data_IF_759323900389
#
_entry.id   IF_759323900389
#
_cell.length_a   1.000
_cell.length_b   1.000
_cell.length_c   1.000
_cell.angle_alpha   90.00
_cell.angle_beta   90.00
_cell.angle_gamma   90.00
#
_symmetry.space_group_name_H-M   'P 1'
#
loop_
_entity.id
_entity.type
_entity.pdbx_description
1 polymer ?
#
# COMPACT_ATOMS: atom_id res chain seq x y z
N UNK A 1 -17.83 35.23 -14.71
CA UNK A 1 -17.02 33.54 -14.50
C UNK A 1 -16.29 33.08 -15.61
N UNK A 2 -14.78 33.02 -16.03
CA UNK A 2 -14.40 32.35 -16.94
C UNK A 2 -13.93 30.59 -16.48
N UNK A 3 -14.55 30.11 -17.08
CA UNK A 3 -14.08 28.73 -16.91
C UNK A 3 -13.00 28.24 -17.92
N UNK A 4 -12.17 28.24 -18.29
CA UNK A 4 -11.18 27.59 -18.84
C UNK A 4 -11.06 25.67 -19.09
N UNK A 5 -11.23 25.36 -20.58
CA UNK A 5 -11.87 23.53 -20.35
C UNK A 5 -10.41 23.17 -20.41
N UNK A 6 -10.40 21.84 -20.52
CA UNK A 6 -8.84 21.17 -21.24
C UNK A 6 -8.13 21.23 -22.43
N UNK A 7 -9.06 21.64 -23.08
CA UNK A 7 -9.10 21.79 -24.85
C UNK A 7 -8.34 23.42 -25.25
N UNK A 8 -8.15 24.37 -23.84
CA UNK A 8 -7.78 25.93 -23.99
C UNK A 8 -8.92 26.54 -24.56
N UNK A 9 -10.24 26.13 -24.54
CA UNK A 9 -11.36 26.34 -24.56
C UNK A 9 -12.11 27.19 -23.61
N UNK A 10 -12.84 29.05 -23.57
CA UNK A 10 -13.05 29.31 -22.51
C UNK A 10 -14.68 29.54 -22.79
N UNK A 11 -15.26 29.35 -21.51
CA UNK A 11 -16.80 29.51 -21.49
C UNK A 11 -16.68 30.83 -20.50
N UNK A 12 -18.06 31.43 -20.66
CA UNK A 12 -18.12 32.58 -19.78
C UNK A 12 -19.73 32.43 -19.52
N UNK A 13 -19.84 32.25 -17.54
CA UNK A 13 -20.91 32.42 -17.00
C UNK A 13 -20.93 33.85 -16.39
N UNK A 14 -22.69 34.34 -16.32
CA UNK A 14 -23.30 35.69 -15.77
C UNK A 14 -23.24 35.19 -13.96
N UNK A 15 -22.62 34.17 -13.31
CA UNK A 15 -22.98 33.94 -11.86
C UNK A 15 -22.23 32.35 -11.29
N UNK A 16 -22.34 32.46 -10.02
CA UNK A 16 -21.68 30.80 -9.82
C UNK A 16 -22.39 29.99 -10.54
N UNK A 17 -22.25 28.67 -10.83
CA UNK A 17 -22.57 27.54 -11.21
C UNK A 17 -22.10 26.16 -10.36
N UNK A 18 -23.07 25.37 -10.84
CA UNK A 18 -22.45 24.15 -9.98
C UNK A 18 -21.76 23.30 -11.40
N UNK A 19 -20.82 22.86 -11.15
CA UNK A 19 -19.93 21.88 -12.11
C UNK A 19 -20.84 21.11 -13.21
N UNK A 20 -21.86 20.20 -12.26
CA UNK A 20 -22.77 19.57 -13.26
C UNK A 20 -23.67 20.35 -14.01
N UNK A 21 -23.76 21.73 -14.07
CA UNK A 21 -24.78 22.48 -14.91
C UNK A 21 -23.57 22.74 -16.11
N UNK A 22 -22.61 23.33 -15.91
CA UNK A 22 -21.18 23.70 -16.38
C UNK A 22 -21.24 22.26 -17.75
N UNK A 23 -20.96 21.33 -16.89
CA UNK A 23 -20.89 19.82 -17.84
C UNK A 23 -22.24 19.95 -18.34
N UNK A 24 -23.30 20.39 -18.20
CA UNK A 24 -24.89 20.19 -19.13
C UNK A 24 -24.31 21.00 -19.92
N UNK A 25 -24.42 22.23 -20.14
CA UNK A 25 -23.71 23.22 -20.95
C UNK A 25 -22.61 23.06 -22.43
N UNK A 26 -21.54 22.14 -21.41
CA UNK A 26 -20.44 21.76 -22.75
C UNK A 26 -21.20 20.94 -23.55
N UNK A 27 -21.82 19.80 -23.35
CA UNK A 27 -22.49 18.11 -23.60
C UNK A 27 -23.62 17.89 -22.47
N UNK A 28 -24.69 17.45 -22.90
CA UNK A 28 -25.65 16.53 -22.35
C UNK A 28 -24.91 15.33 -22.19
N UNK A 29 -24.02 14.78 -23.24
CA UNK A 29 -23.87 13.61 -23.07
C UNK A 29 -22.18 13.22 -22.62
N UNK A 30 -22.24 14.73 -22.13
CA UNK A 30 -20.53 14.33 -20.98
C UNK A 30 -20.78 14.50 -19.66
N UNK A 31 -22.14 15.37 -19.35
CA UNK A 31 -22.76 15.65 -18.21
C UNK A 31 -23.03 13.96 -17.95
N UNK A 32 -23.80 13.43 -18.72
CA UNK A 32 -24.17 11.84 -18.16
C UNK A 32 -23.14 11.20 -17.83
N UNK A 33 -21.70 11.37 -18.56
CA UNK A 33 -21.11 10.28 -18.24
C UNK A 33 -19.77 10.95 -17.10
N UNK A 34 -20.01 12.01 -16.71
CA UNK A 34 -19.31 12.66 -15.45
C UNK A 34 -19.59 12.16 -14.34
N UNK A 35 -18.31 11.58 -13.66
CA UNK A 35 -18.11 11.37 -12.34
C UNK A 35 -17.31 11.48 -11.19
N UNK A 36 -16.23 12.80 -11.79
CA UNK A 36 -15.84 14.05 -11.02
C UNK A 36 -15.80 15.16 -11.91
N UNK A 37 -14.64 15.70 -11.17
CA UNK A 37 -14.21 17.03 -11.80
C UNK A 37 -12.72 17.39 -10.97
N UNK A 38 -12.00 18.26 -11.99
CA UNK A 38 -10.75 18.57 -11.58
C UNK A 38 -10.86 20.22 -11.42
N UNK A 39 -10.81 20.83 -10.30
CA UNK A 39 -10.88 22.06 -10.82
C UNK A 39 -9.61 22.76 -9.81
N UNK A 40 -8.93 23.49 -10.88
CA UNK A 40 -7.32 23.98 -10.43
C UNK A 40 -6.77 23.22 -10.14
N UNK A 41 -6.67 21.95 -10.56
CA UNK A 41 -5.60 20.89 -10.19
C UNK A 41 -6.19 19.64 -8.89
N UNK A 42 -7.00 20.38 -8.63
CA UNK A 42 -8.15 18.94 -7.43
C UNK A 42 -8.94 18.77 -8.14
N UNK A 43 -9.53 17.36 -7.66
CA UNK A 43 -10.43 16.21 -7.35
C UNK A 43 -11.31 17.02 -6.89
N UNK A 44 -12.67 16.95 -7.35
CA UNK A 44 -13.68 17.70 -6.96
C UNK A 44 -15.25 17.23 -7.39
N UNK A 45 -15.97 16.80 -6.45
CA UNK A 45 -17.62 16.68 -6.70
C UNK A 45 -18.46 17.77 -7.48
N UNK A 46 -19.19 16.66 -8.52
CA UNK A 46 -20.31 17.79 -9.38
C UNK A 46 -20.69 18.76 -8.63
N UNK A 47 -21.32 18.31 -7.51
CA UNK A 47 -22.01 19.18 -7.09
C UNK A 47 -21.65 20.54 -6.88
N UNK A 48 -20.18 20.63 -6.53
CA UNK A 48 -19.49 21.75 -5.94
C UNK A 48 -19.46 23.24 -7.12
N UNK A 49 -19.97 24.13 -6.58
CA UNK A 49 -20.30 25.56 -6.85
C UNK A 49 -18.76 26.06 -6.93
N UNK A 50 -18.74 26.55 -8.27
CA UNK A 50 -17.89 27.21 -8.86
C UNK A 50 -17.95 29.04 -9.08
N UNK A 51 -17.37 29.90 -8.32
CA UNK A 51 -17.92 31.26 -8.20
C UNK A 51 -16.44 32.30 -9.30
N UNK A 52 -15.86 31.69 -9.25
CA UNK A 52 -14.42 32.46 -9.58
C UNK A 52 -14.30 31.95 -10.98
N UNK A 53 -13.31 32.62 -11.82
CA UNK A 53 -12.26 32.26 -13.02
C UNK A 53 -11.53 31.08 -12.14
N UNK A 54 -11.29 29.89 -12.77
CA UNK A 54 -10.92 28.45 -12.97
C UNK A 54 -10.63 28.09 -14.06
N UNK A 55 -9.86 26.76 -14.07
CA UNK A 55 -9.44 25.41 -14.70
C UNK A 55 -10.27 24.54 -14.07
N UNK A 56 -11.06 23.72 -15.47
CA UNK A 56 -12.07 22.80 -15.19
C UNK A 56 -11.64 21.67 -16.30
N UNK A 57 -11.72 20.39 -15.45
CA UNK A 57 -11.83 19.43 -16.33
C UNK A 57 -12.64 18.11 -15.84
N UNK A 58 -13.88 18.14 -16.52
CA UNK A 58 -14.68 16.74 -16.29
C UNK A 58 -14.07 15.43 -16.31
N UNK A 59 -14.19 14.82 -15.36
CA UNK A 59 -13.59 13.54 -15.57
C UNK A 59 -14.36 12.33 -15.26
N UNK A 60 -14.20 11.54 -16.24
CA UNK A 60 -15.37 10.35 -16.80
C UNK A 60 -14.54 9.23 -16.20
N UNK A 61 -15.35 7.76 -16.55
CA UNK A 61 -14.91 6.70 -15.87
C UNK A 61 -13.27 6.56 -17.10
N UNK A 62 -12.82 6.87 -17.83
CA UNK A 62 -11.35 7.09 -18.47
C UNK A 62 -10.95 7.38 -17.59
N UNK A 63 -10.79 8.52 -16.79
CA UNK A 63 -9.51 9.49 -15.91
C UNK A 63 -9.65 8.27 -14.66
N UNK A 64 -8.46 8.39 -14.09
CA UNK A 64 -8.24 7.50 -13.09
C UNK A 64 -8.91 8.28 -11.63
N UNK A 65 -9.02 9.07 -11.11
CA UNK A 65 -10.33 10.34 -10.35
C UNK A 65 -11.30 10.17 -10.44
N UNK A 66 -12.18 9.74 -11.82
CA UNK A 66 -12.99 9.25 -12.52
C UNK A 66 -13.87 7.81 -12.07
N UNK A 67 -12.88 7.16 -12.28
CA UNK A 67 -12.98 5.62 -11.57
C UNK A 67 -12.99 5.58 -10.12
N UNK A 68 -12.13 6.04 -9.59
CA UNK A 68 -12.37 6.42 -7.98
C UNK A 68 -13.48 6.68 -7.41
N UNK A 69 -14.30 8.10 -8.32
CA UNK A 69 -15.38 8.30 -7.64
C UNK A 69 -17.01 7.66 -8.08
N UNK A 70 -16.80 6.52 -9.54
CA UNK A 70 -17.14 5.28 -9.49
C UNK A 70 -17.11 4.32 -9.15
N UNK A 71 -16.38 3.89 -8.75
CA UNK A 71 -16.27 2.81 -7.26
C UNK A 71 -16.33 3.32 -5.75
N UNK A 72 -16.09 4.29 -5.55
CA UNK A 72 -16.32 4.84 -4.25
C UNK A 72 -18.21 4.88 -4.18
N UNK A 73 -18.73 5.27 -4.99
CA UNK A 73 -20.35 5.32 -5.26
C UNK A 73 -20.70 3.94 -5.15
N UNK A 74 -20.17 2.97 -5.47
CA UNK A 74 -20.26 1.27 -5.57
C UNK A 74 -20.16 0.68 -4.08
N UNK A 75 -18.97 1.55 -3.76
CA UNK A 75 -19.11 0.90 -2.16
C UNK A 75 -20.31 1.94 -1.27
N UNK A 76 -20.81 2.41 -1.45
CA UNK A 76 -22.14 3.08 -0.22
C UNK A 76 -23.29 2.42 -1.06
N UNK A 77 -23.42 2.04 -2.34
CA UNK A 77 -24.36 0.94 -2.57
C UNK A 77 -24.12 -0.60 -2.06
N UNK A 78 -23.00 -0.91 -1.76
CA UNK A 78 -23.04 -2.06 -0.98
C UNK A 78 -23.24 -1.79 0.07
N UNK A 79 -22.84 -0.78 0.89
CA UNK A 79 -22.99 -0.97 1.99
C UNK A 79 -24.45 -0.21 2.65
N UNK A 80 -25.20 0.28 1.99
CA UNK A 80 -26.86 0.18 1.70
C UNK A 80 -27.55 -1.43 1.66
N UNK A 81 -26.71 -2.27 0.70
CA UNK A 81 -27.49 -3.54 0.52
C UNK A 81 -26.70 -4.28 1.86
N UNK A 82 -25.48 -3.86 2.48
CA UNK A 82 -25.89 -4.74 3.78
C UNK A 82 -26.97 -4.20 4.59
N UNK A 83 -26.76 -2.80 5.03
CA UNK A 83 -27.73 -2.33 5.80
C UNK A 83 -30.02 -2.86 5.65
N UNK A 84 -29.74 -2.93 3.88
CA UNK A 84 -30.76 -3.50 3.55
C UNK A 84 -31.16 -5.19 4.40
N UNK A 85 -30.32 -5.75 4.10
CA UNK A 85 -30.48 -7.19 4.49
C UNK A 85 -29.86 -7.67 5.82
N UNK A 86 -28.78 -6.86 6.43
CA UNK A 86 -28.34 -6.86 7.81
C UNK A 86 -28.77 -5.65 8.33
N UNK A 87 -29.93 -5.38 8.95
CA UNK A 87 -30.25 -4.61 9.63
C UNK A 87 -29.17 -3.87 10.86
N UNK A 88 -28.54 -4.77 11.73
CA UNK A 88 -28.18 -5.02 12.70
C UNK A 88 -26.42 -4.35 12.19
N UNK A 89 -26.27 -4.73 10.95
CA UNK A 89 -24.64 -4.50 10.82
C UNK A 89 -23.88 -3.13 10.99
N UNK A 90 -23.17 -2.59 11.28
CA UNK A 90 -22.63 -1.14 11.38
C UNK A 90 -21.36 -1.27 10.51
N UNK A 91 -21.18 0.14 10.13
CA UNK A 91 -20.34 0.22 8.65
C UNK A 91 -18.86 0.87 9.65
N UNK A 92 -18.04 0.74 8.50
CA UNK A 92 -16.38 1.85 9.18
C UNK A 92 -16.14 2.47 8.06
N UNK A 93 -15.07 1.59 7.08
CA UNK A 93 -14.56 2.46 5.96
C UNK A 93 -14.94 1.44 4.67
N UNK A 94 -14.52 2.68 3.94
CA UNK A 94 -15.36 1.85 2.18
C UNK A 94 -14.72 2.71 1.19
N UNK A 95 -13.37 2.70 1.18
CA UNK A 95 -12.62 3.47 0.02
C UNK A 95 -12.89 2.72 -1.44
N UNK A 96 -12.23 3.62 -2.78
CA UNK A 96 -12.06 2.82 -3.57
C UNK A 96 -10.87 2.39 -3.67
N UNK A 97 -10.26 1.52 -4.58
CA UNK A 97 -8.89 1.05 -4.71
C UNK A 97 -8.84 0.78 -6.64
N UNK A 98 -7.92 0.95 -6.10
CA UNK A 98 -6.73 0.49 -7.82
C UNK A 98 -7.68 -0.10 -9.33
N UNK A 99 -7.90 -1.24 -8.31
CA UNK A 99 -9.01 -2.88 -9.09
C UNK A 99 -10.01 -2.45 -8.70
N UNK A 100 -11.18 -1.62 -7.76
CA UNK A 100 -12.11 -1.78 -6.98
C UNK A 100 -12.61 -0.57 -6.37
N UNK A 101 -13.13 -1.61 -4.97
CA UNK A 101 -13.59 -0.91 -3.77
C UNK A 101 -13.58 -2.12 -2.66
N UNK A 102 -13.53 -1.95 -1.47
CA UNK A 102 -14.16 -2.33 -0.24
C UNK A 102 -15.08 -2.00 0.41
N UNK A 103 -15.74 -2.46 1.80
CA UNK A 103 -16.17 -2.06 2.88
C UNK A 103 -16.13 -2.99 3.90
N UNK A 104 -15.45 -2.25 4.59
CA UNK A 104 -15.77 -2.87 6.34
C UNK A 104 -17.09 -3.09 7.18
N UNK A 105 -17.49 -4.30 7.80
CA UNK A 105 -18.62 -4.08 8.13
C UNK A 105 -18.13 -4.92 9.72
N UNK A 106 -18.92 -4.66 10.71
CA UNK A 106 -18.93 -5.04 11.61
C UNK A 106 -19.84 -6.06 11.69
N UNK A 107 -19.77 -7.66 11.22
CA UNK A 107 -21.12 -8.73 11.25
C UNK A 107 -20.03 -9.62 11.45
N UNK A 108 -20.51 -11.15 11.42
CA UNK A 108 -20.62 -12.20 10.96
C UNK A 108 -19.64 -11.94 9.38
N UNK A 109 -19.21 -12.87 8.77
CA UNK A 109 -18.53 -12.62 7.79
C UNK A 109 -19.42 -13.26 6.46
N UNK A 110 -19.76 -12.91 5.39
CA UNK A 110 -20.05 -13.26 4.53
C UNK A 110 -19.59 -14.52 3.72
N UNK A 111 -20.14 -15.65 3.27
CA UNK A 111 -20.09 -16.55 2.74
C UNK A 111 -20.91 -15.95 0.71
N UNK A 112 -20.09 -17.33 0.26
CA UNK A 112 -20.19 -16.96 -0.77
C UNK A 112 -22.12 -16.69 -1.38
N UNK A 113 -22.97 -17.43 -0.87
CA UNK A 113 -24.23 -16.89 -1.17
C UNK A 113 -25.12 -15.89 -0.59
N UNK A 114 -24.34 -15.46 0.36
CA UNK A 114 -24.49 -13.87 1.10
C UNK A 114 -24.08 -12.86 0.34
N UNK A 115 -22.66 -13.32 -0.56
CA UNK A 115 -22.18 -12.24 -1.72
C UNK A 115 -23.09 -12.29 -2.66
N UNK A 116 -23.58 -13.51 -3.15
CA UNK A 116 -24.07 -13.69 -4.54
C UNK A 116 -26.17 -12.65 -4.00
N UNK A 117 -26.21 -12.81 -2.82
CA UNK A 117 -27.84 -11.92 -2.29
C UNK A 117 -27.33 -10.35 -2.03
N UNK A 118 -26.17 -10.06 -1.77
CA UNK A 118 -26.02 -8.81 -1.83
C UNK A 118 -25.65 -7.90 -3.00
N UNK A 119 -24.66 -8.99 -4.20
CA UNK A 119 -24.89 -8.42 -5.45
C UNK A 119 -26.66 -7.97 -6.11
N UNK A 120 -27.67 -9.13 -5.77
CA UNK A 120 -28.90 -8.78 -6.32
C UNK A 120 -29.29 -7.42 -5.60
N UNK A 121 -29.07 -7.23 -4.43
CA UNK A 121 -29.79 -6.19 -3.88
C UNK A 121 -29.25 -4.74 -3.91
N UNK A 122 -27.84 -4.92 -4.17
CA UNK A 122 -27.13 -3.53 -4.97
C UNK A 122 -27.62 -3.14 -6.28
N UNK A 123 -27.62 -4.59 -7.03
CA UNK A 123 -28.74 -4.30 -8.89
C UNK A 123 -30.00 -3.88 -8.23
N UNK A 124 -31.07 -4.03 -6.99
CA UNK A 124 -32.05 -2.93 -7.16
C UNK A 124 -31.95 -1.73 -6.48
N UNK A 125 -31.18 -1.17 -5.58
CA UNK A 125 -30.82 -0.14 -5.25
C UNK A 125 -30.22 0.83 -6.31
N UNK A 126 -29.21 0.40 -7.30
CA UNK A 126 -28.63 0.58 -8.61
C UNK A 126 -30.22 1.09 -9.48
N UNK A 127 -31.12 0.29 -9.71
CA UNK A 127 -32.14 0.33 -10.54
C UNK A 127 -33.10 1.39 -9.50
N UNK A 128 -33.51 1.43 -8.66
CA UNK A 128 -33.96 2.28 -7.51
C UNK A 128 -33.58 3.67 -8.06
N UNK A 129 -32.33 3.91 -8.43
CA UNK A 129 -31.57 5.44 -8.92
C UNK A 129 -31.82 5.97 -8.01
N UNK A 130 -31.86 6.12 -6.84
CA UNK A 130 -31.96 7.36 -6.01
C UNK A 130 -31.03 8.49 -6.21
N UNK A 131 -31.34 9.47 -6.32
CA UNK A 131 -30.25 10.72 -6.00
C UNK A 131 -29.48 10.82 -4.93
N UNK A 132 -28.05 11.39 -4.93
CA UNK A 132 -27.13 11.28 -4.31
C UNK A 132 -26.78 12.80 -4.06
N UNK A 133 -27.30 13.14 -2.44
CA UNK A 133 -27.37 14.70 -2.21
C UNK A 133 -26.22 14.38 -0.73
N UNK A 134 -25.20 15.60 -1.30
CA UNK A 134 -23.96 15.71 0.04
C UNK A 134 -25.16 17.37 0.77
N UNK A 135 -24.30 16.64 1.98
CA UNK A 135 -24.65 17.76 2.79
C UNK A 135 -23.74 17.84 4.04
N UNK A 136 -23.34 18.71 4.74
CA UNK A 136 -22.60 19.04 5.94
C UNK A 136 -23.41 19.30 7.67
N UNK A 137 -22.78 19.40 8.70
CA UNK A 137 -23.40 19.22 9.59
C UNK A 137 -21.80 19.43 10.89
N UNK A 138 -22.49 20.72 11.59
CA UNK A 138 -21.62 20.86 12.66
C UNK A 138 -21.22 19.58 13.56
N UNK A 139 -19.61 19.24 13.96
CA UNK A 139 -19.63 18.61 14.60
C UNK A 139 -20.47 17.41 16.00
N UNK A 140 -21.05 18.42 15.99
CA UNK A 140 -21.99 17.87 17.48
C UNK A 140 -22.88 17.62 16.91
N UNK A 141 -23.67 17.93 15.91
CA UNK A 141 -24.98 17.22 15.09
C UNK A 141 -24.74 15.63 14.38
N UNK A 142 -23.20 15.93 14.00
CA UNK A 142 -22.36 14.67 13.07
C UNK A 142 -22.05 13.28 14.12
N UNK A 143 -21.85 13.99 14.98
CA UNK A 143 -21.79 12.61 16.35
C UNK A 143 -22.96 12.17 16.50
N UNK A 144 -24.09 13.31 16.64
CA UNK A 144 -25.42 12.85 17.60
C UNK A 144 -26.08 11.87 15.78
N UNK A 145 -25.79 12.22 14.92
CA UNK A 145 -26.77 11.73 13.66
C UNK A 145 -26.21 10.34 13.78
N UNK A 146 -25.01 9.87 13.92
CA UNK A 146 -24.06 8.63 14.22
C UNK A 146 -24.68 7.73 15.11
N UNK A 147 -24.87 8.65 16.20
CA UNK A 147 -25.26 8.04 17.44
C UNK A 147 -26.65 7.49 17.45
N UNK A 148 -27.40 7.97 16.62
CA UNK A 148 -28.90 7.70 17.15
C UNK A 148 -28.86 6.17 15.59
N UNK A 149 -27.81 6.37 14.86
CA UNK A 149 -27.93 5.43 13.74
C UNK A 149 -27.18 4.18 13.97
N UNK A 150 -26.98 4.29 15.24
CA UNK A 150 -25.82 3.39 16.23
C UNK A 150 -25.07 2.98 15.24
N UNK A 151 -23.86 3.93 15.03
CA UNK A 151 -22.63 3.76 13.69
C UNK A 151 -21.48 4.03 14.69
N UNK A 152 -20.93 3.40 15.54
CA UNK A 152 -19.83 3.80 16.39
C UNK A 152 -18.67 3.98 16.10
N UNK A 153 -18.16 3.37 15.10
CA UNK A 153 -17.27 3.75 14.08
C UNK A 153 -17.07 4.97 13.02
N UNK A 154 -18.34 5.73 12.69
CA UNK A 154 -18.68 6.53 12.53
C UNK A 154 -18.30 8.10 13.45
N UNK A 155 -18.71 7.59 14.37
CA UNK A 155 -18.69 8.40 15.78
C UNK A 155 -16.66 8.63 15.76
N UNK A 156 -16.50 7.60 16.01
CA UNK A 156 -14.83 7.49 16.37
C UNK A 156 -13.89 8.59 15.33
N UNK A 157 -14.21 8.03 13.63
CA UNK A 157 -13.66 8.37 12.89
C UNK A 157 -14.34 10.47 13.25
N UNK A 158 -15.43 10.70 13.15
CA UNK A 158 -15.54 12.42 13.57
C UNK A 158 -14.84 12.78 14.32
N UNK A 159 -14.47 12.10 15.43
CA UNK A 159 -14.04 12.56 16.82
C UNK A 159 -12.60 12.78 16.32
N UNK A 160 -11.74 12.51 15.33
CA UNK A 160 -10.44 11.75 15.02
C UNK A 160 -9.99 13.20 14.02
N UNK A 161 -11.13 13.55 13.60
CA UNK A 161 -10.76 14.75 12.91
C UNK A 161 -10.45 15.86 12.84
N UNK A 162 -9.34 16.69 12.48
CA UNK A 162 -8.95 18.12 12.79
C UNK A 162 -10.08 19.04 13.58
N UNK A 163 -10.14 20.00 14.42
CA UNK A 163 -10.86 20.41 14.91
C UNK A 163 -11.99 21.21 13.84
N UNK A 164 -11.02 22.10 12.68
CA UNK A 164 -11.79 22.62 11.51
C UNK A 164 -12.18 21.75 10.60
N UNK A 165 -12.28 20.49 10.60
CA UNK A 165 -12.59 19.75 9.42
C UNK A 165 -13.88 20.26 8.93
N UNK A 166 -14.30 20.01 7.87
CA UNK A 166 -15.60 19.79 7.27
C UNK A 166 -16.10 18.59 6.97
N UNK A 167 -17.20 18.44 8.08
CA UNK A 167 -17.75 17.13 7.97
C UNK A 167 -19.24 16.75 7.63
N UNK A 168 -18.66 16.13 6.15
CA UNK A 168 -19.88 15.79 4.97
C UNK A 168 -20.09 14.61 5.46
N UNK A 169 -21.56 14.53 4.57
CA UNK A 169 -22.41 12.97 4.75
C UNK A 169 -22.95 12.84 3.15
N UNK A 170 -23.57 11.83 2.64
CA UNK A 170 -23.75 11.79 1.37
C UNK A 170 -24.88 10.50 1.85
N UNK A 171 -26.63 11.35 1.34
CA UNK A 171 -27.54 10.66 1.41
C UNK A 171 -27.70 9.86 0.34
N UNK A 172 -28.44 8.51 -0.19
CA UNK A 172 -28.72 7.78 -0.84
C UNK A 172 -29.91 6.77 -0.83
N UNK A 173 -31.17 7.28 -1.14
CA UNK A 173 -32.37 6.86 -0.04
C UNK A 173 -32.71 6.69 1.06
N UNK A 174 -32.61 5.48 1.65
CA UNK A 174 -32.60 5.17 3.06
C UNK A 174 -31.67 5.55 3.54
N UNK A 175 -30.13 5.48 3.05
CA UNK A 175 -28.60 5.00 3.52
C UNK A 175 -27.89 6.43 3.55
N UNK A 176 -27.44 6.54 4.74
CA UNK A 176 -26.68 8.04 5.02
C UNK A 176 -25.31 7.39 5.65
N UNK A 177 -24.13 8.46 5.25
CA UNK A 177 -22.70 7.86 5.10
C UNK A 177 -22.07 8.49 5.39
N UNK A 178 -21.06 8.56 6.68
CA UNK A 178 -19.98 9.93 6.41
C UNK A 178 -18.85 9.84 5.62
N UNK A 179 -18.50 10.63 4.57
CA UNK A 179 -17.80 10.86 3.48
C UNK A 179 -17.44 11.87 3.09
N UNK A 180 -15.81 12.01 2.33
CA UNK A 180 -15.60 13.10 1.79
C UNK A 180 -15.66 13.53 0.15
N UNK A 181 -15.95 12.03 -0.29
CA UNK A 181 -16.60 12.11 -1.63
C UNK A 181 -15.14 11.82 -2.06
N UNK A 182 -15.84 12.64 -3.64
CA UNK A 182 -16.30 12.51 -4.73
C UNK A 182 -17.49 11.54 -5.06
N UNK A 183 -18.64 11.91 -5.35
CA UNK A 183 -19.87 10.96 -5.69
C UNK A 183 -20.22 10.78 -6.81
N UNK A 184 -20.73 10.20 -7.65
CA UNK A 184 -21.92 9.97 -8.34
C UNK A 184 -22.73 11.28 -8.89
N UNK A 185 -23.63 11.78 -9.12
CA UNK A 185 -24.98 12.35 -9.24
C UNK A 185 -25.85 11.28 -8.56
N UNK A 186 -26.13 9.92 -8.86
CA UNK A 186 -26.89 8.69 -8.92
C UNK A 186 -26.17 7.70 -9.46
N UNK A 187 -27.13 6.78 -8.26
CA UNK A 187 -26.65 5.70 -8.42
C UNK A 187 -26.84 4.25 -9.90
N UNK A 188 -27.87 5.53 -10.44
CA UNK A 188 -28.32 4.90 -11.62
C UNK A 188 -27.34 4.61 -12.83
N UNK A 189 -26.55 5.86 -13.00
CA UNK A 189 -25.58 5.35 -13.29
C UNK A 189 -24.16 4.20 -13.70
N UNK A 190 -24.36 3.66 -12.19
CA UNK A 190 -23.74 2.16 -12.12
C UNK A 190 -24.30 1.47 -12.94
N UNK A 191 -23.50 0.35 -13.39
CA UNK A 191 -23.76 -0.95 -14.46
C UNK A 191 -23.33 -1.97 -14.40
N UNK A 192 -21.95 -2.30 -14.22
CA UNK A 192 -21.49 -3.57 -14.35
C UNK A 192 -20.76 -3.75 -12.80
N UNK A 193 -21.47 -4.50 -11.94
CA UNK A 193 -20.62 -4.84 -10.33
C UNK A 193 -20.64 -6.45 -10.14
N UNK A 194 -19.61 -6.67 -9.14
CA UNK A 194 -19.14 -8.00 -8.94
C UNK A 194 -18.32 -7.52 -7.85
N UNK A 195 -18.86 -8.47 -6.51
CA UNK A 195 -18.13 -8.55 -5.11
C UNK A 195 -17.27 -9.80 -5.41
N UNK A 196 -16.31 -9.69 -5.13
CA UNK A 196 -14.87 -10.65 -5.29
C UNK A 196 -14.69 -11.26 -3.79
N UNK A 197 -14.61 -11.30 -2.57
CA UNK A 197 -14.74 -11.85 -1.63
C UNK A 197 -14.77 -11.50 -0.57
N UNK A 198 -14.89 -12.30 0.31
CA UNK A 198 -15.27 -11.49 1.97
C UNK A 198 -13.75 -11.62 3.01
N UNK A 199 -13.39 -10.82 3.05
CA UNK A 199 -12.39 -11.32 4.40
C UNK A 199 -12.07 -10.65 5.79
N UNK A 200 -11.67 -11.01 7.01
CA UNK A 200 -11.07 -10.39 8.00
C UNK A 200 -10.04 -9.09 8.00
N UNK A 201 -10.63 -7.89 8.47
CA UNK A 201 -9.78 -7.11 8.36
C UNK A 201 -9.62 -6.53 10.19
N UNK A 202 -8.53 -6.00 10.29
CA UNK A 202 -8.66 -5.68 11.78
C UNK A 202 -8.65 -3.89 11.95
N UNK A 203 -9.88 -3.58 12.57
CA UNK A 203 -10.17 -1.73 12.58
C UNK A 203 -8.69 -0.98 12.96
N UNK A 204 -8.44 -0.25 12.25
CA UNK A 204 -7.38 0.44 12.12
C UNK A 204 -6.10 -0.66 11.76
N UNK A 205 -6.10 -1.50 11.45
CA UNK A 205 -5.04 -2.37 10.88
C UNK A 205 -4.20 -3.00 12.62
N UNK A 206 -4.83 -2.72 13.75
CA UNK A 206 -3.95 -3.54 14.83
C UNK A 206 -4.98 -4.70 15.22
N UNK A 207 -4.19 -5.68 15.22
CA UNK A 207 -4.87 -6.91 16.25
C UNK A 207 -5.44 -7.27 17.63
N UNK A 208 -5.33 -5.81 18.21
CA UNK A 208 -5.78 -5.22 19.43
C UNK A 208 -6.99 -5.12 19.08
N UNK A 209 -7.60 -4.72 17.85
CA UNK A 209 -9.17 -4.02 17.86
C UNK A 209 -9.73 -5.38 17.06
N UNK A 210 -10.80 -4.72 17.05
CA UNK A 210 -12.46 -5.54 17.07
C UNK A 210 -11.77 -6.09 15.06
N UNK A 211 -12.27 -7.53 14.88
CA UNK A 211 -11.91 -7.49 13.32
C UNK A 211 -13.35 -7.74 13.29
N UNK A 212 -13.10 -7.05 12.03
CA UNK A 212 -14.16 -6.38 10.83
C UNK A 212 -14.53 -7.25 9.44
N UNK A 213 -15.24 -7.40 8.76
CA UNK A 213 -15.80 -8.03 7.70
C UNK A 213 -15.45 -7.28 6.45
N UNK A 214 -14.42 -7.62 5.79
CA UNK A 214 -13.84 -6.63 4.57
C UNK A 214 -14.67 -7.38 3.73
N UNK A 215 -15.72 -6.78 2.91
CA UNK A 215 -16.19 -6.88 1.29
C UNK A 215 -15.20 -6.44 0.42
N UNK A 216 -14.72 -6.99 -0.65
CA UNK A 216 -14.05 -6.37 -1.68
C UNK A 216 -15.09 -6.50 -3.02
N UNK A 217 -14.90 -5.10 -3.66
CA UNK A 217 -15.80 -5.60 -5.11
C UNK A 217 -15.21 -4.68 -5.87
N UNK A 218 -15.80 -4.66 -7.78
CA UNK A 218 -15.42 -3.82 -8.64
C UNK A 218 -16.04 -3.46 -9.29
N UNK A 219 -16.17 -2.29 -9.50
CA UNK A 219 -17.60 -2.05 -10.66
C UNK A 219 -16.66 -1.35 -12.13
N UNK A 220 -17.42 -1.17 -13.23
CA UNK A 220 -17.09 -0.85 -14.26
C UNK A 220 -18.57 -0.05 -15.25
N UNK A 221 -18.39 0.78 -15.78
CA UNK A 221 -19.54 1.52 -16.91
C UNK A 221 -20.27 0.42 -17.79
N UNK A 222 -19.57 -0.80 -18.41
CA UNK A 222 -20.08 -1.85 -19.48
C UNK A 222 -19.92 -3.17 -18.36
N UNK A 223 -20.21 -4.17 -19.40
CA UNK A 223 -19.94 -5.68 -18.82
C UNK A 223 -18.78 -6.23 -19.24
N UNK A 224 -18.61 -5.95 -20.78
CA UNK A 224 -17.73 -6.31 -21.54
C UNK A 224 -16.68 -5.84 -20.50
N UNK A 225 -15.87 -4.98 -19.72
CA UNK A 225 -14.73 -4.42 -19.11
C UNK A 225 -14.66 -5.21 -18.10
N UNK A 226 -15.76 -5.46 -17.71
CA UNK A 226 -16.09 -6.43 -16.20
C UNK A 226 -15.28 -7.97 -16.49
N UNK A 227 -16.23 -8.55 -17.33
CA UNK A 227 -15.38 -9.67 -18.47
C UNK A 227 -14.42 -10.03 -18.13
N UNK A 228 -13.78 -8.87 -19.03
CA UNK A 228 -12.34 -8.72 -18.76
C UNK A 228 -11.85 -9.13 -18.35
N UNK A 229 -11.31 -7.74 -17.04
CA UNK A 229 -10.98 -7.65 -15.52
C UNK A 229 -10.77 -8.82 -15.35
N UNK A 230 -12.30 -9.38 -14.88
CA UNK A 230 -12.57 -11.12 -14.45
C UNK A 230 -11.78 -11.84 -14.63
N UNK A 231 -11.63 -12.29 -16.23
CA UNK A 231 -10.81 -13.12 -17.13
C UNK A 231 -9.31 -12.82 -16.87
N UNK A 232 -8.81 -11.54 -16.45
CA UNK A 232 -7.46 -11.07 -16.12
C UNK A 232 -7.34 -11.85 -14.20
N UNK A 233 -8.13 -11.28 -13.89
CA UNK A 233 -7.65 -11.85 -12.34
C UNK A 233 -7.59 -13.42 -12.22
N UNK A 234 -8.50 -14.03 -12.84
CA UNK A 234 -8.38 -15.28 -13.68
C UNK A 234 -7.23 -15.99 -13.49
N UNK A 235 -6.66 -15.11 -14.71
CA UNK A 235 -5.27 -15.33 -15.21
C UNK A 235 -3.84 -15.63 -14.12
N UNK A 236 -4.58 -14.15 -13.84
CA UNK A 236 -3.23 -14.07 -12.15
C UNK A 236 -3.86 -15.35 -11.48
N UNK A 237 -4.68 -15.42 -10.94
CA UNK A 237 -4.80 -16.91 -9.54
C UNK A 237 -4.55 -17.93 -10.42
N UNK A 238 -3.88 -18.27 -11.73
CA UNK A 238 -3.26 -18.98 -12.18
C UNK A 238 -1.54 -19.49 -12.42
N UNK A 239 -0.98 -18.33 -11.76
CA UNK A 239 0.08 -17.36 -11.98
C UNK A 239 0.95 -17.39 -10.61
N UNK A 240 -0.04 -18.00 -9.36
CA UNK A 240 0.06 -17.56 -8.26
C UNK A 240 1.66 -18.88 -7.71
N UNK A 241 1.99 -18.16 -6.99
CA UNK A 241 3.11 -18.93 -6.48
C UNK A 241 3.20 -19.96 -5.89
N UNK A 242 2.26 -20.06 -4.72
CA UNK A 242 1.51 -20.93 -3.68
C UNK A 242 0.76 -21.66 -4.64
N UNK A 243 0.07 -21.55 -5.60
CA UNK A 243 -0.84 -22.82 -6.45
C UNK A 243 0.60 -23.64 -7.43
N UNK A 244 1.11 -22.51 -7.80
CA UNK A 244 2.14 -23.20 -8.88
C UNK A 244 3.19 -24.30 -7.92
N UNK A 245 4.05 -23.21 -6.57
CA UNK A 245 4.69 -24.42 -5.37
C UNK A 245 4.19 -25.40 -5.40
N UNK A 246 3.09 -25.46 -4.82
CA UNK A 246 2.51 -26.75 -4.32
C UNK A 246 1.94 -27.79 -5.23
N UNK A 247 1.54 -27.20 -6.86
CA UNK A 247 1.47 -28.25 -7.85
C UNK A 247 2.98 -28.93 -8.58
N UNK A 248 3.56 -28.18 -8.21
CA UNK A 248 5.19 -28.35 -8.81
C UNK A 248 6.12 -29.07 -7.85
N UNK A 249 5.47 -28.90 -6.56
CA UNK A 249 6.30 -29.62 -5.38
C UNK A 249 8.02 -28.90 -5.06
N UNK A 250 7.70 -27.10 -5.33
CA UNK A 250 9.01 -26.72 -4.72
C UNK A 250 9.31 -26.41 -3.49
N UNK A 251 7.33 -26.06 -2.94
CA UNK A 251 7.04 -25.85 -1.37
C UNK A 251 6.38 -26.29 -0.53
N UNK A 252 6.45 -26.44 0.58
CA UNK A 252 4.82 -26.76 2.02
C UNK A 252 4.63 -25.64 3.07
N UNK A 253 3.56 -25.41 3.37
CA UNK A 253 3.53 -24.78 4.82
C UNK A 253 2.77 -26.11 5.27
N UNK A 254 3.13 -25.94 6.41
CA UNK A 254 2.47 -26.89 7.66
C UNK A 254 2.30 -26.32 9.48
N UNK A 255 1.12 -25.83 9.10
CA UNK A 255 0.82 -25.77 10.49
C UNK A 255 1.89 -25.63 11.59
N UNK A 256 2.03 -26.76 11.90
CA UNK A 256 2.58 -27.07 13.03
C UNK A 256 4.24 -27.09 13.26
N UNK A 257 4.85 -26.15 11.88
CA UNK A 257 5.89 -25.67 12.00
C UNK A 257 5.62 -24.18 12.07
N UNK A 258 4.88 -23.74 11.50
CA UNK A 258 4.22 -21.88 11.99
C UNK A 258 4.34 -21.51 10.57
N UNK A 259 3.64 -20.19 10.92
CA UNK A 259 3.17 -19.32 9.33
C UNK A 259 4.49 -18.68 8.94
N UNK A 260 4.78 -18.37 7.96
CA UNK A 260 5.95 -18.13 7.07
C UNK A 260 7.19 -18.91 7.30
N UNK A 261 7.13 -19.63 7.69
CA UNK A 261 8.62 -20.79 8.08
C UNK A 261 8.33 -22.29 6.78
N UNK A 262 8.58 -21.65 5.45
CA UNK A 262 7.94 -22.77 4.37
C UNK A 262 9.22 -23.92 4.49
N UNK A 263 9.03 -24.91 4.05
CA UNK A 263 9.63 -26.07 3.75
C UNK A 263 9.77 -25.63 1.85
N UNK A 264 11.20 -25.90 1.99
CA UNK A 264 11.58 -25.95 0.56
C UNK A 264 11.83 -27.68 0.22
N UNK A 265 10.84 -28.42 -0.15
CA UNK A 265 10.90 -29.21 -1.28
C UNK A 265 12.02 -29.80 -2.07
N UNK A 266 12.24 -30.69 -2.43
CA UNK A 266 13.54 -31.02 -3.02
C UNK A 266 14.15 -30.30 -4.66
N UNK A 267 12.81 -29.46 -5.29
CA UNK A 267 13.06 -29.12 -6.87
C UNK A 267 12.78 -27.64 -6.10
N UNK A 268 12.95 -27.03 -5.34
CA UNK A 268 12.80 -25.86 -4.46
C UNK A 268 14.14 -25.29 -4.16
N UNK A 269 14.34 -27.04 -3.25
CA UNK A 269 15.88 -26.61 -2.60
C UNK A 269 16.78 -26.30 -3.76
N UNK A 270 16.97 -27.31 -5.19
CA UNK A 270 17.48 -27.59 -6.17
C UNK A 270 17.60 -26.06 -6.76
N UNK A 271 17.04 -25.69 -6.53
CA UNK A 271 16.48 -24.28 -7.35
C UNK A 271 17.10 -22.83 -6.51
N UNK A 272 16.87 -22.71 -5.10
CA UNK A 272 17.48 -22.34 -4.25
C UNK A 272 18.79 -22.58 -4.11
N UNK A 273 19.49 -23.33 -4.41
CA UNK A 273 21.19 -23.64 -4.40
C UNK A 273 21.36 -23.37 -6.10
N UNK A 274 20.48 -23.59 -7.14
CA UNK A 274 21.58 -23.01 -8.39
C UNK A 274 21.39 -21.28 -8.36
N UNK A 275 20.33 -20.97 -7.85
CA UNK A 275 20.49 -19.42 -7.51
C UNK A 275 20.87 -18.78 -6.42
N UNK A 276 21.74 -19.44 -5.36
CA UNK A 276 22.71 -19.41 -4.62
C UNK A 276 23.90 -18.97 -5.33
N UNK A 277 24.15 -20.27 -5.52
CA UNK A 277 25.63 -20.31 -6.00
C UNK A 277 26.29 -19.55 -7.35
N UNK A 278 25.00 -19.03 -8.37
CA UNK A 278 25.13 -18.14 -9.60
C UNK A 278 25.16 -16.79 -8.83
N UNK A 279 24.50 -16.09 -7.80
CA UNK A 279 24.45 -15.02 -6.92
C UNK A 279 26.34 -15.06 -6.26
N UNK A 280 26.56 -15.78 -5.94
CA UNK A 280 28.12 -16.26 -4.89
C UNK A 280 29.23 -15.71 -6.12
N UNK A 281 29.11 -16.62 -6.99
CA UNK A 281 30.22 -16.89 -7.98
C UNK A 281 30.15 -15.43 -8.89
N UNK A 282 28.81 -14.74 -9.17
CA UNK A 282 29.19 -12.94 -9.65
C UNK A 282 29.68 -12.29 -8.89
N UNK A 283 28.76 -12.30 -7.32
CA UNK A 283 29.61 -11.41 -6.27
C UNK A 283 31.22 -11.62 -6.29
N UNK A 284 31.96 -13.12 -5.98
CA UNK A 284 33.16 -13.02 -6.20
C UNK A 284 34.03 -12.42 -7.72
N UNK A 285 33.07 -13.08 -8.65
CA UNK A 285 34.12 -12.42 -9.97
C UNK A 285 34.08 -10.42 -10.09
N UNK A 286 33.04 -9.59 -8.92
CA UNK A 286 33.05 -8.78 -9.15
C UNK A 286 34.23 -7.85 -7.80
N UNK A 287 34.97 -8.76 -6.95
CA UNK A 287 35.23 -8.72 -5.47
C UNK A 287 35.08 -8.52 -4.52
N UNK A 288 33.97 -9.23 -4.21
CA UNK A 288 32.96 -9.39 -3.43
C UNK A 288 34.09 -10.32 -2.08
N UNK A 289 34.29 -10.48 -1.18
CA UNK A 289 34.74 -11.46 0.25
C UNK A 289 33.68 -11.57 0.97
N UNK A 290 33.61 -12.88 0.78
CA UNK A 290 32.56 -14.02 1.36
C UNK A 290 33.10 -13.83 2.66
N UNK A 291 32.36 -13.73 4.05
CA UNK A 291 31.79 -14.03 5.28
C UNK A 291 30.87 -15.24 5.60
N UNK A 292 31.30 -15.59 6.67
CA UNK A 292 29.59 -16.42 7.70
C UNK A 292 29.84 -15.59 8.77
N UNK A 293 28.50 -15.35 9.06
CA UNK A 293 28.86 -14.70 10.52
C UNK A 293 27.32 -15.72 11.28
N UNK A 294 27.34 -15.77 12.48
CA UNK A 294 26.40 -16.42 13.33
C UNK A 294 24.91 -15.96 13.03
N UNK A 295 23.80 -16.62 13.55
CA UNK A 295 22.49 -16.33 13.44
C UNK A 295 21.88 -15.55 14.24
N UNK A 296 22.74 -15.48 15.65
CA UNK A 296 21.92 -14.77 16.61
C UNK A 296 23.17 -14.24 17.59
N UNK A 297 22.62 -13.62 18.02
CA UNK A 297 23.68 -12.43 18.99
C UNK A 297 23.32 -12.23 19.61
N UNK A 298 23.87 -11.65 21.22
CA UNK A 298 23.61 -11.03 22.43
C UNK A 298 22.97 -9.35 22.34
N UNK A 299 22.31 -9.27 22.81
CA UNK A 299 21.16 -7.85 23.20
C UNK A 299 22.30 -6.31 22.83
N UNK A 300 23.54 -6.99 23.42
CA UNK A 300 24.28 -5.60 23.32
C UNK A 300 24.65 -5.66 22.04
N UNK A 301 24.85 -6.48 21.30
CA UNK A 301 25.38 -6.31 19.95
C UNK A 301 24.53 -5.32 19.15
N UNK A 302 23.06 -5.75 19.21
CA UNK A 302 22.01 -4.89 18.64
C UNK A 302 22.10 -3.19 19.27
N UNK A 303 22.16 -3.30 20.58
CA UNK A 303 22.40 -2.17 21.32
C UNK A 303 22.85 -1.28 20.91
N UNK A 304 24.59 -1.67 20.18
CA UNK A 304 25.63 -0.95 19.84
C UNK A 304 25.50 -0.52 18.64
N UNK A 305 24.18 -1.35 17.80
CA UNK A 305 24.20 -0.97 16.60
C UNK A 305 22.57 -0.39 16.65
N UNK A 306 22.42 -0.10 16.99
CA UNK A 306 21.05 0.43 18.14
C UNK A 306 19.39 0.34 17.30
N UNK A 307 19.92 -1.04 16.34
CA UNK A 307 18.86 -1.82 16.11
C UNK A 307 17.57 -2.28 17.13
N UNK A 308 18.30 -2.62 18.01
CA UNK A 308 17.44 -3.10 19.56
C UNK A 308 16.34 -1.86 20.22
N UNK A 309 16.72 -0.31 19.81
CA UNK A 309 15.84 0.45 19.93
C UNK A 309 14.71 0.71 19.00
N UNK A 310 15.36 0.71 17.47
CA UNK A 310 14.54 0.97 16.19
C UNK A 310 14.01 -0.05 16.08
N UNK A 311 14.09 -1.43 16.03
CA UNK A 311 13.87 -2.51 15.16
C UNK A 311 12.94 -3.63 16.48
N UNK A 312 13.16 -3.58 17.51
CA UNK A 312 13.15 -4.92 18.27
C UNK A 312 11.64 -5.57 18.42
N UNK A 313 10.61 -4.50 18.13
CA UNK A 313 8.98 -4.80 18.10
C UNK A 313 9.17 -6.31 16.32
N UNK A 314 10.02 -6.16 15.88
CA UNK A 314 10.46 -6.90 14.60
C UNK A 314 11.33 -8.20 15.04
N UNK A 315 11.84 -8.27 16.20
CA UNK A 315 12.62 -9.25 16.34
C UNK A 315 12.80 -10.40 17.32
N UNK A 316 12.84 -11.69 16.69
CA UNK A 316 13.03 -12.85 17.90
C UNK A 316 13.71 -12.28 18.79
N UNK A 317 13.36 -12.41 20.07
CA UNK A 317 14.10 -12.67 21.11
C UNK A 317 14.17 -13.74 22.33
N UNK A 318 15.06 -14.03 22.56
CA UNK A 318 15.50 -15.14 23.20
C UNK A 318 16.01 -15.19 24.85
N UNK A 319 15.36 -15.62 25.59
CA UNK A 319 15.62 -15.41 27.12
C UNK A 319 14.50 -14.32 28.00
N UNK A 320 15.14 -14.19 29.17
CA UNK A 320 13.90 -12.86 30.08
C UNK A 320 14.68 -12.05 30.11
N UNK A 321 14.18 -10.51 29.41
CA UNK A 321 14.22 -9.73 29.59
C UNK A 321 14.14 -9.03 31.17
N UNK A 322 13.39 -9.40 31.74
CA UNK A 322 13.35 -8.98 33.06
C UNK A 322 14.45 -9.05 34.39
N UNK A 323 15.19 -10.30 33.49
CA UNK A 323 16.20 -10.91 34.81
C UNK A 323 17.69 -10.28 34.04
N UNK A 324 17.63 -8.93 35.51
CA UNK A 324 19.26 -8.76 34.76
C UNK A 324 20.61 -9.72 35.21
N UNK A 325 20.22 -10.54 35.41
CA UNK A 325 21.32 -11.89 35.34
C UNK A 325 21.18 -12.60 34.06
N UNK A 326 20.22 -13.03 33.27
CA UNK A 326 19.95 -13.41 32.30
C UNK A 326 20.52 -12.92 30.81
N UNK A 327 21.20 -14.03 29.79
CA UNK A 327 21.76 -13.55 28.85
C UNK A 327 21.07 -13.47 27.75
N UNK A 328 20.55 -12.17 27.36
CA UNK A 328 19.35 -12.31 26.31
C UNK A 328 20.24 -12.04 24.96
N UNK A 329 19.34 -13.08 24.29
CA UNK A 329 19.87 -13.21 22.96
C UNK A 329 18.64 -12.60 21.75
N UNK A 330 19.35 -12.64 20.44
CA UNK A 330 17.84 -12.38 19.42
C UNK A 330 18.87 -12.79 17.96
N UNK A 331 17.70 -13.78 17.29
CA UNK A 331 18.04 -13.87 15.75
C UNK A 331 17.73 -12.97 15.13
N UNK A 332 19.43 -12.52 14.71
CA UNK A 332 19.54 -11.35 13.81
C UNK A 332 18.59 -11.04 12.42
N UNK A 333 17.89 -9.97 12.48
CA UNK A 333 17.04 -9.01 11.32
C UNK A 333 17.63 -8.63 10.02
N UNK A 334 19.37 -8.42 10.43
CA UNK A 334 19.99 -8.25 9.18
C UNK A 334 21.34 -8.77 10.26
N UNK A 335 22.05 -8.68 9.12
CA UNK A 335 23.89 -9.07 8.61
C UNK A 335 24.57 -7.80 9.26
N UNK A 336 24.31 -6.45 9.06
CA UNK A 336 24.62 -5.27 9.23
C UNK A 336 25.99 -4.87 10.37
N UNK A 337 25.96 -5.07 11.32
CA UNK A 337 26.44 -5.35 12.94
C UNK A 337 28.01 -6.60 13.01
N UNK A 338 27.27 -7.57 12.38
CA UNK A 338 27.92 -8.64 12.36
C UNK A 338 29.51 -8.53 11.23
N UNK A 339 29.07 -7.53 10.41
CA UNK A 339 29.86 -7.63 9.32
C UNK A 339 31.37 -6.35 9.85
N UNK A 340 30.34 -5.44 10.57
CA UNK A 340 31.13 -4.67 10.93
C UNK A 340 32.33 -5.10 11.97
N UNK A 341 31.83 -5.78 12.92
CA UNK A 341 32.83 -6.83 13.50
C UNK A 341 34.16 -7.36 12.97
N UNK A 342 33.37 -8.17 11.38
CA UNK A 342 34.65 -8.77 10.74
C UNK A 342 35.60 -7.99 10.28
N UNK A 343 35.21 -7.08 9.76
CA UNK A 343 36.20 -5.32 9.25
C UNK A 343 37.16 -5.13 10.64
N UNK A 344 36.61 -4.86 12.02
CA UNK A 344 37.24 -4.74 13.08
C UNK A 344 38.50 -5.64 13.25
N UNK A 345 38.31 -6.93 13.09
CA UNK A 345 39.35 -7.85 13.10
C UNK A 345 40.53 -7.54 13.21
N UNK A 346 41.07 -6.77 12.26
CA UNK A 346 42.77 -6.20 11.72
C UNK A 346 42.22 -4.66 11.21
N UNK A 347 43.62 -4.08 11.30
CA UNK A 347 43.64 -2.60 10.51
C UNK A 347 43.74 -2.57 9.52
N UNK A 348 43.06 -1.37 9.03
CA UNK A 348 43.30 -1.21 7.63
C UNK A 348 43.37 -0.44 6.87
N UNK A 349 44.38 0.00 5.89
CA UNK A 349 44.87 1.03 5.10
C UNK A 349 44.08 1.88 4.58
N UNK A 350 43.81 3.27 4.28
CA UNK A 350 42.99 3.75 3.00
C UNK A 350 43.46 2.76 1.55
N UNK A 351 44.61 2.17 1.27
CA UNK A 351 44.84 1.11 0.13
C UNK A 351 44.10 -0.04 0.51
N UNK A 352 43.45 -0.62 1.46
CA UNK A 352 42.65 -1.46 1.45
C UNK A 352 41.42 -1.71 0.99
N UNK A 353 41.30 -0.13 0.92
CA UNK A 353 40.24 0.11 0.60
C UNK A 353 39.75 0.49 -1.15
N UNK A 354 38.39 -0.26 -1.43
CA UNK A 354 37.38 -0.66 -0.90
C UNK A 354 37.28 -1.81 -0.31
N UNK A 355 36.29 -2.33 0.76
CA UNK A 355 36.29 -3.57 1.54
C UNK A 355 34.89 -4.32 0.95
N UNK A 356 35.10 -5.21 0.25
CA UNK A 356 33.20 -5.87 -0.27
C UNK A 356 33.34 -6.55 0.47
N UNK A 357 32.29 -6.74 1.94
CA UNK A 357 31.60 -8.38 2.20
C UNK A 357 30.63 -8.86 1.79
N UNK A 358 30.78 -9.65 1.41
CA UNK A 358 29.14 -10.64 0.79
C UNK A 358 28.50 -11.47 1.83
N UNK A 359 27.83 -11.82 2.00
CA UNK A 359 26.83 -12.95 2.71
C UNK A 359 25.48 -13.19 2.04
N UNK A 360 25.06 -14.46 2.20
CA UNK A 360 23.92 -15.27 1.70
C UNK A 360 23.53 -15.74 3.06
N UNK A 361 22.91 -14.59 3.64
CA UNK A 361 22.65 -14.40 5.15
C UNK A 361 21.16 -14.64 4.95
N UNK A 362 21.02 -16.27 5.97
CA UNK A 362 19.66 -16.53 6.78
C UNK A 362 19.34 -15.29 7.90
N UNK A 363 18.65 -14.90 7.41
CA UNK A 363 17.82 -13.86 8.87
C UNK A 363 16.39 -14.15 8.88
N UNK A 364 15.99 -12.95 10.35
CA UNK A 364 14.62 -13.66 11.10
C UNK A 364 13.93 -12.35 10.78
N UNK A 365 12.56 -12.21 10.81
CA UNK A 365 11.82 -10.72 11.06
C UNK A 365 10.32 -11.56 11.88
N UNK A 366 10.29 -10.92 12.72
CA UNK A 366 8.88 -11.49 13.71
C UNK A 366 7.65 -10.79 12.70
N UNK A 367 7.37 -10.94 11.65
CA UNK A 367 6.29 -9.88 11.17
C UNK A 367 5.10 -10.96 11.50
N UNK A 368 4.16 -9.31 11.23
CA UNK A 368 2.64 -10.25 11.83
C UNK A 368 1.83 -10.96 11.19
N UNK A 369 0.96 -11.83 11.72
CA UNK A 369 0.57 -13.32 11.00
C UNK A 369 -0.36 -12.77 9.87
N UNK A 370 -1.15 -11.52 10.19
CA UNK A 370 -1.83 -11.13 8.74
C UNK A 370 -1.11 -10.70 7.96
N UNK A 371 -0.27 -10.29 7.58
CA UNK A 371 0.87 -10.24 6.74
C UNK A 371 1.80 -10.84 5.67
N UNK A 372 1.41 -12.02 6.41
CA UNK A 372 2.32 -13.43 5.68
C UNK A 372 1.46 -13.99 4.21
N UNK A 373 2.23 -14.10 3.43
CA UNK A 373 2.17 -14.86 2.44
C UNK A 373 2.78 -15.54 1.02
N UNK A 374 3.11 -16.96 1.09
CA UNK A 374 3.56 -17.55 0.45
C UNK A 374 4.90 -17.51 0.95
N UNK A 375 6.20 -16.98 -0.53
CA UNK A 375 7.22 -16.82 -0.05
C UNK A 375 7.66 -15.71 -0.19
N UNK A 376 6.76 -14.84 -0.53
CA UNK A 376 6.63 -13.43 -0.91
C UNK A 376 6.78 -12.76 0.44
N UNK A 377 6.29 -12.59 1.72
CA UNK A 377 6.37 -12.50 2.83
C UNK A 377 6.29 -13.37 4.06
N UNK A 378 7.68 -13.79 4.79
CA UNK A 378 8.10 -14.76 5.57
C UNK A 378 8.65 -14.47 6.65
N UNK A 379 9.11 -15.41 7.69
CA UNK A 379 9.85 -14.94 9.24
C UNK A 379 11.27 -15.22 9.03
N UNK A 380 11.75 -16.41 8.35
CA UNK A 380 12.69 -16.86 7.84
C UNK A 380 12.89 -17.02 6.47
N UNK A 381 14.12 -15.90 5.76
CA UNK A 381 14.68 -15.51 4.53
C UNK A 381 15.93 -15.68 4.81
N UNK A 382 16.51 -15.90 3.44
CA UNK A 382 17.80 -15.48 2.79
C UNK A 382 18.01 -15.03 1.45
N UNK A 383 19.05 -13.81 2.23
CA UNK A 383 19.09 -12.78 1.35
C UNK A 383 20.49 -12.68 0.62
N UNK A 384 21.18 -12.45 -0.56
CA UNK A 384 22.43 -11.90 -0.85
C UNK A 384 22.71 -10.77 -0.40
N UNK A 385 23.93 -10.26 0.56
CA UNK A 385 23.90 -8.75 1.03
C UNK A 385 25.38 -8.66 0.89
N UNK A 386 25.63 -7.48 0.73
CA UNK A 386 27.41 -6.66 0.89
C UNK A 386 26.74 -5.81 1.67
N UNK A 387 27.91 -5.83 2.37
CA UNK A 387 28.29 -4.27 2.93
C UNK A 387 29.77 -3.76 2.67
N UNK A 388 29.44 -2.82 2.44
CA UNK A 388 30.59 -2.05 1.49
C UNK A 388 31.55 -0.92 2.36
N UNK A 389 32.97 -1.10 2.99
CA UNK A 389 33.36 -0.02 3.29
C UNK A 389 34.46 0.16 2.64
N UNK A 390 34.03 2.24 2.14
CA UNK A 390 34.46 2.71 1.08
C UNK A 390 34.91 4.03 1.41
N UNK A 391 35.87 4.86 1.15
CA UNK A 391 36.17 6.23 1.58
C UNK A 391 34.67 7.19 0.47
N UNK A 392 34.89 8.15 1.12
CA UNK A 392 33.64 9.30 0.65
C UNK A 392 33.95 9.19 -1.02
N UNK A 393 35.05 9.68 -1.02
CA UNK A 393 35.48 9.20 -2.48
C UNK A 393 35.30 8.34 -3.48
N UNK A 394 35.03 7.25 -2.98
CA UNK A 394 35.46 5.93 -4.04
C UNK A 394 33.29 5.59 -3.79
N UNK A 395 33.00 6.33 -3.07
CA UNK A 395 30.93 5.83 -2.82
C UNK A 395 30.13 6.08 -3.95
N UNK A 396 30.86 7.29 -4.58
CA UNK A 396 29.55 6.98 -6.42
C UNK A 396 30.08 5.96 -7.22
N UNK A 397 31.39 5.31 -7.24
CA UNK A 397 31.92 4.26 -7.97
C UNK A 397 31.44 3.03 -7.19
N UNK A 398 31.56 2.54 -6.29
CA UNK A 398 31.15 1.45 -5.31
C UNK A 398 29.33 1.36 -5.96
N UNK A 399 28.72 2.41 -5.63
CA UNK A 399 27.40 2.71 -5.18
C UNK A 399 27.03 2.00 -7.14
N UNK A 400 27.54 2.91 -8.16
CA UNK A 400 27.66 2.25 -9.03
C UNK A 400 27.50 0.96 -9.95
N UNK A 401 28.61 0.21 -9.16
CA UNK A 401 28.90 -1.01 -9.14
C UNK A 401 27.55 -2.18 -8.25
N UNK A 402 27.36 -1.80 -7.24
CA UNK A 402 25.78 -2.33 -6.69
C UNK A 402 24.54 -2.22 -7.84
N UNK A 403 24.53 -0.74 -8.05
CA UNK A 403 23.13 -0.89 -9.65
C UNK A 403 23.38 -1.74 -10.60
N UNK A 404 25.32 -1.82 -11.16
CA UNK A 404 25.02 -2.96 -12.24
C UNK A 404 25.06 -3.96 -11.54
N UNK A 405 25.27 -4.30 -10.61
CA UNK A 405 25.08 -5.94 -9.88
C UNK A 405 23.71 -5.97 -10.39
N UNK A 406 23.07 -5.52 -9.74
CA UNK A 406 21.20 -5.52 -9.51
C UNK A 406 20.73 -5.53 -11.09
N UNK A 407 21.03 -4.96 -11.59
CA UNK A 407 20.48 -4.24 -13.07
C UNK A 407 21.37 -6.06 -14.03
N UNK A 408 22.09 -6.40 -13.44
CA UNK A 408 22.67 -7.33 -14.26
C UNK A 408 21.79 -8.57 -13.82
N UNK A 409 21.59 -9.23 -12.36
CA UNK A 409 20.27 -10.08 -12.12
C UNK A 409 19.21 -10.15 -12.40
N UNK A 410 18.58 -8.97 -12.52
CA UNK A 410 17.05 -8.03 -13.09
C UNK A 410 16.82 -8.75 -14.37
N UNK A 411 18.31 -8.03 -15.20
CA UNK A 411 18.25 -8.57 -16.79
C UNK A 411 18.07 -10.05 -16.84
N UNK A 412 19.38 -10.80 -16.27
CA UNK A 412 19.27 -12.33 -16.22
C UNK A 412 17.99 -13.22 -16.24
N UNK A 413 16.83 -12.61 -15.33
CA UNK A 413 16.02 -12.86 -14.82
C UNK A 413 14.76 -12.46 -15.65
N UNK A 414 15.10 -11.21 -16.60
CA UNK A 414 13.83 -11.03 -17.40
C UNK A 414 13.45 -10.07 -16.65
N UNK A 415 13.36 -9.65 -15.75
CA UNK A 415 12.69 -8.41 -14.90
C UNK A 415 12.84 -6.87 -15.21
N UNK A 416 13.39 -6.73 -15.93
CA UNK A 416 14.70 -5.01 -15.96
C UNK A 416 13.86 -4.23 -16.19
N UNK A 417 12.49 -4.46 -16.93
CA UNK A 417 11.59 -3.71 -17.72
C UNK A 417 10.17 -3.19 -16.67
N UNK A 418 10.32 -4.13 -15.95
CA UNK A 418 9.22 -4.52 -14.97
C UNK A 418 9.39 -3.72 -13.44
N UNK A 419 10.71 -2.98 -13.14
CA UNK A 419 11.42 -2.05 -12.32
C UNK A 419 11.35 -1.04 -12.16
N UNK A 420 10.86 -0.26 -11.14
CA UNK A 420 11.37 0.91 -11.06
C UNK A 420 12.20 1.28 -9.78
N UNK A 421 12.46 2.45 -9.58
CA UNK A 421 13.27 2.99 -8.75
C UNK A 421 12.84 4.25 -7.57
N UNK A 422 13.02 3.70 -6.60
CA UNK A 422 12.82 4.99 -5.58
C UNK A 422 14.37 5.12 -4.49
N UNK A 423 13.98 6.87 -4.57
CA UNK A 423 14.82 7.20 -3.61
C UNK A 423 14.00 7.40 -2.01
N UNK A 424 14.26 6.73 -1.15
CA UNK A 424 13.05 7.05 -0.04
C UNK A 424 14.30 7.72 0.89
N UNK A 425 13.18 9.24 1.29
CA UNK A 425 13.67 10.06 2.32
C UNK A 425 13.57 10.06 3.38
N UNK A 426 13.79 10.88 4.72
CA UNK A 426 13.32 10.93 5.91
C UNK A 426 12.00 11.87 5.86
N UNK A 427 10.98 11.65 6.71
CA UNK A 427 9.80 12.41 7.22
C UNK A 427 10.35 13.59 7.91
N UNK A 428 10.63 15.18 7.28
CA UNK A 428 10.52 15.87 8.04
C UNK A 428 9.11 16.02 9.18
N UNK A 429 8.01 15.81 9.45
CA UNK A 429 7.18 15.62 10.35
C UNK A 429 7.22 14.41 11.51
N UNK A 430 8.23 13.31 11.49
CA UNK A 430 8.81 12.44 12.05
C UNK A 430 9.97 12.43 12.91
N UNK A 431 10.25 12.99 12.84
CA UNK A 431 12.33 13.54 13.19
C UNK A 431 12.74 12.67 14.37
N UNK A 432 12.24 12.25 15.32
CA UNK A 432 11.97 11.12 16.15
C UNK A 432 12.59 9.42 16.02
N UNK A 433 12.15 9.26 14.81
CA UNK A 433 12.13 8.31 14.15
C UNK A 433 13.60 8.04 13.31
N UNK A 434 14.43 8.84 12.99
CA UNK A 434 15.56 8.68 12.50
C UNK A 434 16.42 9.08 12.85
N UNK A 435 17.77 8.89 12.91
CA UNK A 435 19.36 9.10 13.45
C UNK A 435 19.45 10.46 13.17
N UNK A 436 20.34 11.38 13.55
CA UNK A 436 20.57 12.88 13.21
C UNK A 436 19.83 13.69 13.20
N UNK A 437 20.26 14.67 12.23
CA UNK A 437 19.44 16.15 12.26
C UNK A 437 19.60 16.46 10.75
N UNK A 438 18.44 17.13 10.69
CA UNK A 438 18.19 18.09 9.50
C UNK A 438 19.23 18.08 8.38
N UNK A 439 19.79 18.54 8.59
CA UNK A 439 21.25 18.76 8.21
C UNK A 439 21.77 18.28 7.29
N UNK A 440 22.53 16.59 8.19
CA UNK A 440 22.75 15.83 7.85
C UNK A 440 21.87 14.61 6.82
N UNK A 441 20.61 14.89 7.18
CA UNK A 441 19.85 14.66 6.63
C UNK A 441 19.68 15.00 4.94
N UNK A 442 19.95 16.30 5.12
CA UNK A 442 19.51 16.84 3.69
C UNK A 442 20.73 16.40 2.83
N UNK A 443 21.83 16.85 3.34
CA UNK A 443 23.14 16.68 2.29
C UNK A 443 23.17 15.07 2.70
N UNK A 444 22.98 14.04 2.86
CA UNK A 444 22.83 12.92 2.34
C UNK A 444 21.77 12.23 1.35
N UNK A 445 20.42 12.78 1.44
CA UNK A 445 19.52 13.03 0.49
C UNK A 445 19.66 13.40 -1.19
N UNK A 446 20.51 14.86 -0.82
CA UNK A 446 21.52 15.40 -2.33
C UNK A 446 22.22 14.57 -2.59
N UNK A 447 23.35 14.11 -1.95
CA UNK A 447 24.23 13.30 -2.05
C UNK A 447 24.03 12.20 -3.15
N UNK A 448 23.16 11.50 -2.85
CA UNK A 448 22.38 10.31 -2.89
C UNK A 448 21.48 10.34 -4.23
N UNK A 449 20.64 11.42 -4.43
CA UNK A 449 19.97 12.55 -5.50
C UNK A 449 21.23 12.49 -6.50
N UNK A 450 22.40 13.33 -6.39
CA UNK A 450 23.29 13.68 -7.62
C UNK A 450 23.56 12.09 -8.21
N UNK A 451 24.61 11.28 -7.43
CA UNK A 451 25.29 9.75 -7.29
C UNK A 451 23.74 9.45 -8.55
N UNK A 452 22.38 9.14 -8.15
CA UNK A 452 21.51 8.79 -8.93
C UNK A 452 21.30 9.20 -9.95
N UNK A 453 21.38 10.91 -10.58
CA UNK A 453 21.56 11.55 -11.75
C UNK A 453 22.60 11.37 -12.27
N UNK A 454 23.68 11.02 -11.71
CA UNK A 454 24.81 11.02 -12.61
C UNK A 454 25.05 9.31 -13.29
N UNK A 455 24.55 8.62 -12.38
CA UNK A 455 24.99 6.88 -13.26
C UNK A 455 23.55 6.75 -13.94
N UNK A 456 22.62 7.93 -14.41
CA UNK A 456 21.85 7.90 -15.16
C UNK A 456 20.01 6.94 -14.50
N UNK A 457 19.90 6.84 -13.78
CA UNK A 457 18.95 6.12 -13.25
C UNK A 457 17.51 7.15 -12.99
N UNK A 458 16.37 6.50 -13.96
CA UNK A 458 14.82 7.38 -13.35
C UNK A 458 14.70 7.07 -12.40
N UNK A 459 14.35 8.02 -10.75
CA UNK A 459 13.48 7.32 -9.59
C UNK A 459 12.34 8.58 -10.00
N UNK A 460 11.92 7.93 -8.76
CA UNK A 460 10.96 8.44 -7.48
C UNK A 460 11.24 9.36 -6.45
N UNK A 461 10.87 10.25 -5.55
CA UNK A 461 11.12 10.81 -4.13
C UNK A 461 9.93 10.15 -3.55
N UNK A 462 10.22 9.26 -2.19
CA UNK A 462 9.14 9.16 -1.23
C UNK A 462 9.39 9.92 0.26
N UNK A 463 8.44 10.48 0.64
CA UNK A 463 9.27 11.08 2.24
C UNK A 463 8.66 10.05 3.22
N UNK A 464 9.09 9.65 3.99
CA UNK A 464 9.05 9.01 5.58
C UNK A 464 9.55 7.23 5.17
N UNK A 465 9.89 6.66 4.06
CA UNK A 465 10.25 5.33 3.47
C UNK A 465 11.60 5.37 3.99
N UNK A 466 12.04 6.50 4.84
CA UNK A 466 14.03 5.72 4.86
C UNK A 466 13.95 4.42 6.11
N UNK A 467 14.62 3.46 6.27
CA UNK A 467 14.71 2.44 7.27
C UNK A 467 15.59 3.27 7.75
#
# INVERSE_FOLDING_TARGET
MKITLKDGSVKEYSGSMQIIDIAKDISEGLARMACAAELDGKVVDLRTEVSNDAELSILTFNDEAGKAAYRHTTSHVLAQAVKRLYPDAKVAIGPSIDTGFYYDFDVPPFDRAALDALEQEMKKIIKEGAEITRFTLPRAEAIKLMEEKEEPYKVELIRDLPEDAVISFYSQGDFVDLCAGPHLMSAKNIKAIKLINSSGAYWRGSEKNKMLTRVYGTAFTKNADLDEFLAHLEDIKKRDHNKLGREMELFATVDVIGQGLPLLMPKGAKMIQTLQRWVEDEEERRGYVRTKTPLLAKKDLYEISDHWNHYKEGMFVLGDEEDENAEVFALRPMTCPFQYYVYKQSQKSYRDLPCRYGETSTLFRNEDSGEMHGLTRVRQFTISEGHLIVTPEQLEDEFKGCVDLAKYCLTTLGLVEDVTYRLSKWDPNNQGKYLGNEETWNKVQDMMRDILNHIGIDFTEEDGEAA
#
